data_IF_241858233519
#
_entry.id   IF_241858233519
#
_cell.length_a   1.000
_cell.length_b   1.000
_cell.length_c   1.000
_cell.angle_alpha   90.00
_cell.angle_beta   90.00
_cell.angle_gamma   90.00
#
_symmetry.space_group_name_H-M   'P 1'
#
loop_
_entity.id
_entity.type
_entity.pdbx_description
1 polymer ?
#
# COMPACT_ATOMS: atom_id res chain seq x y z
N UNK A 1 18.23 -23.50 12.85
CA UNK A 1 16.82 -24.03 12.68
C UNK A 1 16.46 -23.48 11.64
N UNK A 2 16.18 -24.28 10.52
CA UNK A 2 15.27 -23.76 9.58
C UNK A 2 14.23 -24.35 9.80
N UNK A 3 13.00 -24.31 10.32
CA UNK A 3 11.85 -24.95 10.34
C UNK A 3 11.44 -25.81 8.69
N UNK A 4 11.67 -26.98 8.46
CA UNK A 4 11.73 -27.82 7.37
C UNK A 4 9.16 -28.30 8.19
N UNK A 5 9.01 -27.18 7.58
CA UNK A 5 7.51 -27.40 7.69
C UNK A 5 7.31 -27.30 5.75
N UNK A 6 6.23 -28.81 5.56
CA UNK A 6 6.54 -28.60 4.15
C UNK A 6 5.41 -27.51 3.92
N UNK A 7 5.55 -27.10 2.69
CA UNK A 7 5.12 -25.89 2.01
C UNK A 7 3.65 -26.08 2.01
N UNK A 8 3.04 -25.09 2.56
CA UNK A 8 1.08 -25.32 2.76
C UNK A 8 1.07 -25.84 1.51
N UNK A 9 0.23 -27.05 1.35
CA UNK A 9 -0.09 -27.44 -0.02
C UNK A 9 -2.30 -27.94 0.55
N UNK A 10 -2.71 -27.30 -1.15
CA UNK A 10 -4.05 -27.67 -1.02
C UNK A 10 -4.56 -29.02 -1.11
N UNK A 11 -5.00 -29.26 -0.02
CA UNK A 11 -5.84 -30.97 0.01
C UNK A 11 -6.35 -31.29 -1.54
N UNK A 12 -5.55 -32.54 -1.93
CA UNK A 12 -6.37 -32.79 -3.26
C UNK A 12 -7.55 -32.83 -3.63
N UNK A 13 -8.24 -33.33 -2.48
CA UNK A 13 -9.26 -33.85 -2.66
C UNK A 13 -10.67 -32.95 -2.41
N UNK A 14 -9.79 -31.30 -1.84
CA UNK A 14 -10.57 -30.38 -2.13
C UNK A 14 -11.25 -29.57 -3.54
N UNK A 15 -9.90 -30.01 -4.44
CA UNK A 15 -9.96 -29.85 -5.76
C UNK A 15 -10.75 -30.67 -6.44
N UNK A 16 -10.74 -31.76 -5.91
CA UNK A 16 -11.34 -32.63 -6.78
C UNK A 16 -13.25 -32.25 -6.30
N UNK A 17 -13.88 -31.44 -5.44
CA UNK A 17 -14.91 -31.54 -5.20
C UNK A 17 -14.86 -29.73 -5.55
N UNK A 18 -14.08 -29.05 -6.01
CA UNK A 18 -14.38 -28.01 -6.35
C UNK A 18 -14.55 -28.50 -7.97
N UNK A 19 -13.76 -29.19 -8.53
CA UNK A 19 -13.93 -29.52 -9.96
C UNK A 19 -15.43 -30.68 -10.36
N UNK A 20 -15.90 -31.32 -9.39
CA UNK A 20 -17.16 -31.66 -9.59
C UNK A 20 -18.16 -30.86 -9.11
N UNK A 21 -18.19 -29.87 -8.46
CA UNK A 21 -18.93 -28.91 -8.09
C UNK A 21 -19.21 -27.78 -9.16
N UNK A 22 -18.29 -27.16 -9.26
CA UNK A 22 -18.61 -25.61 -10.03
C UNK A 22 -18.09 -26.36 -11.74
N UNK A 23 -17.36 -26.95 -12.28
CA UNK A 23 -16.77 -26.98 -13.90
C UNK A 23 -17.36 -28.32 -14.35
N UNK A 24 -17.82 -28.99 -14.10
CA UNK A 24 -18.44 -30.26 -14.36
C UNK A 24 -19.62 -29.72 -14.85
N UNK A 25 -19.86 -30.05 -15.77
CA UNK A 25 -21.37 -29.49 -16.47
C UNK A 25 -22.15 -30.84 -16.36
N UNK A 26 -21.53 -32.38 -16.52
CA UNK A 26 -21.71 -33.38 -16.90
C UNK A 26 -21.63 -34.21 -15.46
N UNK A 27 -22.09 -34.67 -14.45
CA UNK A 27 -21.83 -35.77 -13.24
C UNK A 27 -21.30 -36.96 -13.74
N UNK A 28 -21.30 -37.61 -14.69
CA UNK A 28 -20.36 -38.40 -15.16
C UNK A 28 -18.86 -38.12 -15.12
N UNK A 29 -18.52 -37.17 -15.66
CA UNK A 29 -17.52 -36.50 -15.81
C UNK A 29 -16.12 -36.92 -14.58
N UNK A 30 -15.14 -37.46 -14.80
CA UNK A 30 -13.63 -38.05 -14.27
C UNK A 30 -12.95 -37.61 -14.86
N UNK A 31 -11.73 -37.07 -13.36
CA UNK A 31 -10.31 -36.35 -13.72
C UNK A 31 -9.41 -37.47 -13.23
N UNK A 32 -8.28 -37.37 -13.46
CA UNK A 32 -7.68 -38.65 -13.53
C UNK A 32 -6.36 -38.01 -12.13
N UNK A 33 -5.88 -38.91 -11.10
CA UNK A 33 -5.10 -38.26 -10.12
C UNK A 33 -4.52 -37.38 -10.45
N UNK A 34 -3.79 -37.10 -11.35
CA UNK A 34 -2.13 -36.74 -11.67
C UNK A 34 -2.74 -35.73 -12.41
N UNK A 35 -3.76 -35.26 -13.06
CA UNK A 35 -4.16 -33.82 -13.98
C UNK A 35 -4.58 -33.15 -12.34
N UNK A 36 -5.03 -33.60 -10.98
CA UNK A 36 -5.58 -33.45 -10.05
C UNK A 36 -4.52 -32.55 -9.08
N UNK A 37 -3.54 -33.32 -9.71
CA UNK A 37 -2.13 -32.87 -8.59
C UNK A 37 -1.35 -31.79 -9.72
N UNK A 38 -1.80 -32.01 -10.85
CA UNK A 38 -1.13 -30.66 -11.40
C UNK A 38 -1.72 -29.90 -11.81
N UNK A 39 -2.86 -29.70 -11.61
CA UNK A 39 -3.94 -28.80 -11.12
C UNK A 39 -4.16 -28.09 -9.69
N UNK A 40 -3.29 -29.08 -8.42
CA UNK A 40 -2.66 -28.16 -7.72
C UNK A 40 -1.91 -27.03 -7.77
N UNK A 41 -0.93 -27.50 -7.67
CA UNK A 41 0.41 -26.65 -8.56
C UNK A 41 0.33 -25.75 -9.61
N UNK A 42 -0.67 -25.98 -9.86
CA UNK A 42 -1.38 -24.59 -11.24
C UNK A 42 -2.12 -23.38 -10.24
N UNK A 43 -3.12 -24.16 -9.62
CA UNK A 43 -3.05 -23.12 -8.24
C UNK A 43 -2.85 -22.21 -7.61
N UNK A 44 -1.32 -23.14 -6.66
CA UNK A 44 -0.46 -22.49 -6.12
C UNK A 44 0.57 -21.67 -6.87
N UNK A 45 0.60 -21.89 -7.93
CA UNK A 45 1.26 -20.92 -8.77
C UNK A 45 0.37 -19.48 -9.08
N UNK A 46 -0.83 -19.58 -9.42
CA UNK A 46 -1.42 -18.10 -9.18
C UNK A 46 -2.12 -17.97 -8.26
N UNK A 47 -1.94 -18.60 -7.43
CA UNK A 47 -1.87 -17.74 -5.81
C UNK A 47 -1.04 -16.93 -5.53
N UNK A 48 0.28 -17.63 -5.72
CA UNK A 48 1.75 -16.69 -5.37
C UNK A 48 1.89 -15.74 -6.17
N UNK A 49 1.48 -15.92 -7.89
CA UNK A 49 1.64 -14.44 -8.81
C UNK A 49 0.82 -13.59 -8.21
N UNK A 50 -0.31 -13.54 -7.87
CA UNK A 50 -1.54 -13.04 -7.42
C UNK A 50 -1.12 -11.93 -6.06
N UNK A 51 -0.46 -12.96 -5.15
CA UNK A 51 0.55 -12.10 -3.87
C UNK A 51 1.49 -11.04 -4.73
N UNK A 52 2.59 -11.87 -5.44
CA UNK A 52 3.78 -11.09 -5.33
C UNK A 52 3.26 -10.08 -6.28
N UNK A 53 2.79 -9.99 -7.15
CA UNK A 53 1.80 -8.86 -7.61
C UNK A 53 1.03 -7.75 -7.06
N UNK A 54 0.10 -8.22 -5.95
CA UNK A 54 -0.59 -7.25 -5.55
C UNK A 54 0.25 -6.56 -4.49
N UNK A 55 1.69 -7.23 -3.99
CA UNK A 55 2.71 -6.57 -3.16
C UNK A 55 3.73 -5.29 -3.97
N UNK A 56 3.80 -5.92 -5.48
CA UNK A 56 4.36 -4.92 -5.99
C UNK A 56 3.47 -3.84 -6.14
N UNK A 57 2.25 -4.22 -6.75
CA UNK A 57 1.61 -2.35 -6.77
C UNK A 57 1.64 -1.91 -5.01
N UNK A 58 1.21 -2.72 -4.33
CA UNK A 58 1.68 -2.17 -2.50
C UNK A 58 2.68 -0.75 -2.52
N UNK A 59 3.64 -1.10 -3.12
CA UNK A 59 5.39 -0.73 -2.57
C UNK A 59 5.11 0.43 -3.42
N UNK A 60 4.41 0.43 -4.69
CA UNK A 60 4.46 1.26 -6.30
C UNK A 60 3.52 2.35 -5.46
N UNK A 61 2.69 2.11 -4.90
CA UNK A 61 1.32 3.02 -4.15
C UNK A 61 2.09 4.17 -3.26
N UNK A 62 2.83 3.18 -2.43
CA UNK A 62 3.48 3.81 -1.21
C UNK A 62 5.03 4.82 -1.67
N UNK A 63 5.78 4.16 -3.08
CA UNK A 63 6.49 5.02 -3.32
C UNK A 63 5.52 6.41 -4.64
N UNK A 64 5.00 6.26 -5.28
CA UNK A 64 3.97 7.35 -5.56
C UNK A 64 3.44 8.41 -4.78
N UNK A 65 3.60 8.23 -3.45
CA UNK A 65 3.04 9.55 -2.37
C UNK A 65 4.35 10.33 -2.15
N UNK A 66 5.51 9.19 -1.68
CA UNK A 66 6.87 9.94 -1.81
C UNK A 66 7.40 11.16 -2.60
N UNK A 67 6.70 10.66 -3.49
CA UNK A 67 7.94 11.20 -4.93
C UNK A 67 7.17 12.75 -5.34
N UNK A 68 6.36 12.78 -4.56
CA UNK A 68 5.01 14.19 -4.86
C UNK A 68 5.68 15.42 -4.03
N UNK A 69 7.55 15.58 -4.15
CA UNK A 69 7.91 16.59 -3.72
C UNK A 69 8.77 17.62 -4.38
N UNK A 70 7.88 18.20 -5.10
CA UNK A 70 7.65 19.70 -5.84
C UNK A 70 8.20 20.81 -4.95
N UNK A 71 8.97 20.11 -3.72
CA UNK A 71 9.50 21.22 -2.84
C UNK A 71 10.88 21.37 -2.55
N UNK A 72 11.63 20.14 -3.14
CA UNK A 72 13.08 19.97 -3.75
C UNK A 72 13.73 21.06 -4.51
N UNK A 73 13.37 22.54 -4.26
CA UNK A 73 14.28 23.41 -4.88
C UNK A 73 14.03 24.95 -3.72
N UNK A 74 14.16 24.61 -2.63
CA UNK A 74 14.39 25.78 -2.18
C UNK A 74 15.77 25.63 -1.01
N UNK A 75 16.78 25.66 -1.51
CA UNK A 75 18.03 26.20 -1.15
C UNK A 75 18.54 26.86 -2.07
N UNK A 76 18.12 28.06 -2.46
CA UNK A 76 18.85 28.67 -2.97
C UNK A 76 19.61 29.84 -1.98
N UNK A 77 20.76 29.89 -2.12
CA UNK A 77 21.34 31.17 -1.97
C UNK A 77 21.24 32.29 0.01
N UNK A 78 22.17 31.22 0.47
CA UNK A 78 23.00 32.34 1.33
C UNK A 78 24.34 32.06 1.79
N UNK A 79 24.92 32.73 0.81
CA UNK A 79 27.21 32.53 1.25
C UNK A 79 26.68 33.24 2.54
N UNK A 80 27.73 32.38 3.32
CA UNK A 80 27.97 32.52 4.83
C UNK A 80 29.24 33.56 4.43
N UNK A 81 29.75 34.70 4.02
CA UNK A 81 30.73 35.64 4.57
C UNK A 81 31.23 35.92 5.33
N UNK A 82 32.01 35.02 6.50
CA UNK A 82 32.31 35.16 7.88
C UNK A 82 33.12 36.33 7.87
N UNK A 83 32.41 37.59 8.14
CA UNK A 83 33.67 38.34 9.13
C UNK A 83 32.67 40.18 9.58
N UNK A 84 33.27 39.97 10.81
CA UNK A 84 33.22 41.21 11.43
C UNK A 84 32.27 42.04 12.21
N UNK A 85 31.82 41.86 13.83
CA UNK A 85 32.03 42.72 14.64
C UNK A 85 30.81 44.08 14.49
N UNK A 86 29.73 44.26 14.85
CA UNK A 86 29.58 45.52 15.55
C UNK A 86 28.66 45.98 15.62
N UNK A 87 28.19 46.26 17.06
CA UNK A 87 27.22 47.05 17.88
C UNK A 87 26.26 46.19 18.12
N UNK A 88 26.03 46.15 19.58
CA UNK A 88 24.90 46.29 20.49
C UNK A 88 24.17 47.53 20.66
N UNK A 89 22.77 47.76 20.15
CA UNK A 89 22.26 48.93 20.40
C UNK A 89 20.44 48.76 20.36
N UNK A 90 20.06 49.26 21.51
CA UNK A 90 18.32 49.68 21.27
C UNK A 90 17.55 48.71 20.43
N UNK A 91 16.75 47.66 21.59
CA UNK A 91 15.57 47.28 21.27
C UNK A 91 14.86 48.30 22.27
N UNK A 92 14.06 49.27 21.32
CA UNK A 92 13.10 50.17 21.48
C UNK A 92 11.36 49.25 22.21
N UNK A 93 10.88 49.57 22.93
CA UNK A 93 9.65 49.42 23.48
C UNK A 93 8.58 50.09 22.47
N UNK A 94 7.99 49.10 22.04
CA UNK A 94 6.50 49.06 21.34
C UNK A 94 5.14 47.98 21.72
N UNK A 95 5.02 48.31 23.02
CA UNK A 95 3.29 47.42 23.66
C UNK A 95 2.47 48.05 22.29
N UNK A 96 2.11 46.87 21.82
CA UNK A 96 0.51 47.20 21.39
C UNK A 96 -0.28 45.65 21.69
N UNK A 97 -0.59 45.85 22.60
CA UNK A 97 -2.36 45.13 23.24
C UNK A 97 -3.23 44.75 22.19
N UNK A 98 -3.30 43.57 23.09
CA UNK A 98 -4.60 42.19 23.13
C UNK A 98 -5.57 43.07 22.30
N UNK A 99 -6.30 42.41 20.97
CA UNK A 99 -7.25 42.43 20.41
C UNK A 99 -8.23 41.54 20.44
N UNK A 100 -9.00 40.88 21.17
CA UNK A 100 -9.79 40.10 21.21
C UNK A 100 -10.47 39.10 20.17
N UNK A 101 -10.45 38.08 19.95
CA UNK A 101 -10.83 37.04 18.90
C UNK A 101 -12.09 36.69 19.07
N UNK A 102 -13.08 36.93 18.16
CA UNK A 102 -14.16 36.36 17.91
C UNK A 102 -14.74 34.88 17.70
N UNK A 103 -14.83 34.04 18.59
CA UNK A 103 -15.13 32.72 18.13
C UNK A 103 -16.74 33.10 17.64
N UNK A 104 -16.92 32.76 16.04
CA UNK A 104 -17.91 32.06 15.55
C UNK A 104 -17.74 31.07 14.75
N UNK A 105 -18.50 30.36 14.91
CA UNK A 105 -19.09 29.17 13.89
C UNK A 105 -18.28 28.63 12.68
N UNK A 106 -17.47 27.86 13.11
CA UNK A 106 -16.52 27.14 12.35
C UNK A 106 -16.81 25.47 12.78
N UNK A 107 -18.02 24.96 12.50
CA UNK A 107 -18.08 23.80 12.66
C UNK A 107 -18.16 23.03 10.97
N UNK A 108 -16.79 22.97 10.83
CA UNK A 108 -16.40 21.95 9.59
C UNK A 108 -16.53 20.69 10.13
N UNK A 109 -17.56 20.02 9.52
CA UNK A 109 -17.78 18.55 9.38
C UNK A 109 -16.24 17.90 9.15
N UNK A 110 -15.63 17.76 10.10
CA UNK A 110 -14.62 16.11 10.18
C UNK A 110 -15.14 15.30 9.97
N UNK A 111 -15.88 14.71 8.94
CA UNK A 111 -15.56 13.74 8.45
C UNK A 111 -15.10 13.31 7.27
N UNK A 112 -14.00 12.35 7.13
CA UNK A 112 -12.99 11.54 6.19
C UNK A 112 -12.08 12.95 5.65
N UNK A 113 -10.46 12.77 7.33
CA UNK A 113 -9.53 12.69 6.98
C UNK A 113 -8.78 11.18 6.30
N UNK A 114 -8.49 10.76 5.16
CA UNK A 114 -7.58 9.70 5.63
C UNK A 114 -6.23 9.78 6.13
N UNK A 115 -6.13 9.00 7.52
CA UNK A 115 -4.80 9.30 8.48
C UNK A 115 -3.79 9.13 7.23
N UNK A 116 -3.17 9.98 6.81
CA UNK A 116 -1.73 10.41 6.55
C UNK A 116 -0.71 10.28 7.47
N UNK A 117 -0.52 8.76 7.45
CA UNK A 117 0.28 8.00 8.10
C UNK A 117 1.02 7.52 7.49
N UNK A 118 2.51 7.97 6.87
CA UNK A 118 3.31 7.71 6.09
C UNK A 118 4.28 6.96 6.69
N UNK A 119 3.89 6.61 7.21
CA UNK A 119 4.82 5.45 8.03
C UNK A 119 4.48 3.40 7.63
N UNK A 120 3.11 3.34 7.22
CA UNK A 120 2.44 2.42 7.29
C UNK A 120 2.08 1.35 5.93
N UNK A 121 2.27 1.19 5.26
CA UNK A 121 1.43 0.90 3.64
C UNK A 121 1.86 -0.39 3.46
N UNK A 122 2.35 -1.00 4.81
CA UNK A 122 2.47 -2.89 4.94
C UNK A 122 1.50 -3.99 5.24
N UNK A 123 0.50 -3.34 5.08
CA UNK A 123 -0.85 -3.95 5.09
C UNK A 123 -0.94 -3.93 3.20
N UNK A 124 -1.68 -5.43 3.15
CA UNK A 124 -1.77 -6.25 1.61
C UNK A 124 -3.08 -6.09 1.91
N UNK A 125 -4.50 -4.95 1.13
CA UNK A 125 -5.60 -4.62 1.47
C UNK A 125 -6.05 -5.41 -0.23
N UNK A 126 -7.20 -5.73 -0.09
CA UNK A 126 -8.15 -6.11 -1.34
C UNK A 126 -7.89 -5.09 -2.41
N UNK A 127 -7.35 -3.68 -2.05
CA UNK A 127 -7.61 -2.78 -3.22
C UNK A 127 -6.27 -3.32 -4.14
N UNK A 128 -5.18 -3.76 -3.64
CA UNK A 128 -4.10 -3.81 -4.30
C UNK A 128 -4.56 -5.39 -5.34
N UNK A 129 -4.73 -6.52 -4.65
CA UNK A 129 -5.85 -7.20 -5.58
C UNK A 129 -6.71 -6.79 -6.75
N UNK A 130 -6.99 -5.91 -6.63
CA UNK A 130 -8.32 -5.47 -7.54
C UNK A 130 -7.79 -4.82 -8.59
N UNK A 131 -6.28 -4.03 -8.46
CA UNK A 131 -6.15 -3.33 -9.55
C UNK A 131 -5.12 -4.21 -10.41
N UNK A 132 -4.54 -5.43 -10.07
CA UNK A 132 -3.92 -5.88 -10.60
C UNK A 132 -4.48 -7.39 -11.40
N UNK A 133 -5.79 -7.91 -10.99
CA UNK A 133 -6.79 -8.69 -11.03
C UNK A 133 -6.88 -8.86 -12.60
N UNK A 134 -6.97 -7.91 -13.11
CA UNK A 134 -7.27 -7.89 -14.52
C UNK A 134 -6.05 -8.49 -15.55
N UNK A 135 -5.27 -8.01 -15.34
CA UNK A 135 -4.34 -8.34 -15.95
C UNK A 135 -3.88 -9.83 -15.87
N UNK A 136 -3.42 -10.43 -14.17
CA UNK A 136 -3.78 -10.98 -13.25
C UNK A 136 -4.50 -12.75 -14.26
N UNK A 137 -5.69 -12.11 -14.45
CA UNK A 137 -6.25 -13.58 -15.27
C UNK A 137 -6.43 -13.48 -16.33
N UNK A 138 -5.48 -12.57 -17.38
CA UNK A 138 -5.14 -12.67 -18.57
C UNK A 138 -3.99 -13.52 -18.70
N UNK A 139 -3.29 -13.79 -18.13
CA UNK A 139 -2.03 -14.49 -17.87
C UNK A 139 -2.30 -16.19 -18.15
N UNK A 140 -3.81 -16.22 -17.88
CA UNK A 140 -3.94 -17.74 -17.42
C UNK A 140 -5.20 -18.35 -18.18
#
# INVERSE_FOLDING_TARGET
MSNNQDPPSIPVATIAKIFRELSFKNDSTRITLNTLELSSEYIKLFINEAIIRSNQERIEEGDSLTKVDGIDNVTRTQENTTAATGNIDEFSDDEFEDEDIPEDDAFTNTYNQPSTNTLTNDSLDSRHLNNVAGVLVLDF
#
